data_IF_271765354624
#
_entry.id   IF_271765354624
#
_cell.length_a   1.000
_cell.length_b   1.000
_cell.length_c   1.000
_cell.angle_alpha   90.00
_cell.angle_beta   90.00
_cell.angle_gamma   90.00
#
_symmetry.space_group_name_H-M   'P 1'
#
loop_
_entity.id
_entity.type
_entity.pdbx_description
1 polymer ?
#
# COMPACT_ATOMS: atom_id res chain seq x y z
N UNK A 1 -13.46 -2.39 17.69
CA UNK A 1 -13.18 -1.05 17.21
C UNK A 1 -14.61 -0.81 15.92
N UNK A 2 -14.58 0.74 16.04
CA UNK A 2 -15.86 1.45 15.12
C UNK A 2 -15.05 1.37 13.53
N UNK A 3 -14.81 0.54 12.86
CA UNK A 3 -14.22 0.88 11.67
C UNK A 3 -14.65 1.85 10.61
N UNK A 4 -15.61 2.79 10.60
CA UNK A 4 -16.08 3.97 10.81
C UNK A 4 -15.27 5.19 11.05
N UNK A 5 -14.22 5.04 11.60
CA UNK A 5 -13.31 6.46 11.76
C UNK A 5 -13.12 6.87 10.73
N UNK A 6 -13.39 8.26 10.93
CA UNK A 6 -12.86 9.47 9.56
C UNK A 6 -11.37 9.43 9.02
N UNK A 7 -11.33 8.93 7.84
CA UNK A 7 -10.22 8.87 7.55
C UNK A 7 -10.00 10.41 6.72
N UNK A 8 -10.53 11.38 6.66
CA UNK A 8 -10.39 12.20 6.14
C UNK A 8 -10.48 13.65 7.21
N UNK A 9 -10.12 14.64 6.32
CA UNK A 9 -9.80 15.94 7.44
C UNK A 9 -10.05 16.70 6.44
N UNK A 10 -10.91 18.08 7.87
CA UNK A 10 -11.48 19.01 7.19
C UNK A 10 -10.25 20.22 6.49
N UNK A 11 -9.21 20.11 6.05
CA UNK A 11 -8.10 21.09 5.31
C UNK A 11 -8.23 20.15 4.29
N UNK A 12 -8.46 18.94 3.65
CA UNK A 12 -8.62 18.92 2.28
C UNK A 12 -9.06 18.90 1.59
N UNK A 13 -8.70 19.12 -0.17
CA UNK A 13 -9.60 19.10 -1.23
C UNK A 13 -10.64 18.35 -0.82
N UNK A 14 -11.37 18.95 -1.91
CA UNK A 14 -12.96 18.20 -1.54
C UNK A 14 -12.66 16.93 -2.51
N UNK A 15 -12.31 16.49 -3.76
CA UNK A 15 -12.25 15.94 -4.64
C UNK A 15 -11.57 14.56 -3.63
N UNK A 16 -10.11 14.95 -2.92
CA UNK A 16 -9.57 14.33 -1.83
C UNK A 16 -10.55 13.54 -1.07
N UNK A 17 -11.71 14.38 -0.12
CA UNK A 17 -12.29 14.45 0.97
C UNK A 17 -13.47 13.32 0.11
N UNK A 18 -13.78 13.48 -1.16
CA UNK A 18 -14.99 12.42 -1.81
C UNK A 18 -14.19 10.91 -2.12
N UNK A 19 -13.14 11.01 -2.65
CA UNK A 19 -12.45 9.39 -2.43
C UNK A 19 -12.48 9.04 -1.20
N UNK A 20 -11.97 9.79 -0.18
CA UNK A 20 -11.76 9.62 1.11
C UNK A 20 -12.79 8.49 1.81
N UNK A 21 -14.07 9.65 1.59
CA UNK A 21 -15.11 8.97 2.42
C UNK A 21 -15.46 7.73 1.80
N UNK A 22 -14.99 7.19 0.76
CA UNK A 22 -15.52 5.59 0.63
C UNK A 22 -14.25 4.57 0.76
N UNK A 23 -13.01 5.43 1.57
CA UNK A 23 -12.13 4.29 2.33
C UNK A 23 -13.29 3.45 3.50
N UNK A 24 -12.67 1.89 3.10
CA UNK A 24 -12.81 1.32 4.29
C UNK A 24 -11.57 0.15 4.81
N UNK A 25 -11.25 0.45 6.29
CA UNK A 25 -9.64 -0.21 6.22
C UNK A 25 -10.16 -1.87 6.24
N UNK A 26 -9.08 -2.53 6.60
CA UNK A 26 -9.40 -3.78 6.09
C UNK A 26 -7.80 -4.42 6.54
N UNK A 27 -6.88 -3.68 6.45
CA UNK A 27 -5.29 -4.20 7.00
C UNK A 27 -4.72 -2.70 7.84
N UNK A 28 -4.53 -3.19 9.16
CA UNK A 28 -3.83 -2.12 9.72
C UNK A 28 -2.56 -2.34 10.80
N UNK A 29 -2.05 -2.00 10.77
CA UNK A 29 -0.78 -1.80 11.74
C UNK A 29 -1.14 -0.78 13.15
N UNK A 30 -2.15 -1.48 13.84
CA UNK A 30 -2.76 -0.53 14.75
C UNK A 30 -1.40 -0.43 16.23
N UNK A 31 -0.40 -0.70 15.91
CA UNK A 31 0.54 -1.04 17.25
C UNK A 31 1.74 0.23 16.71
N UNK A 32 1.57 0.73 15.59
CA UNK A 32 2.97 1.96 15.37
C UNK A 32 2.59 2.97 15.88
N UNK A 33 1.09 3.43 15.07
CA UNK A 33 0.54 5.07 15.68
C UNK A 33 1.35 5.71 14.56
N UNK A 34 1.72 4.79 13.04
CA UNK A 34 1.76 5.63 12.28
C UNK A 34 0.80 5.96 11.15
N UNK A 35 -0.49 5.95 11.15
CA UNK A 35 -1.55 6.03 10.77
C UNK A 35 -1.26 5.30 9.10
N UNK A 36 -0.76 4.41 9.04
CA UNK A 36 -0.39 3.45 7.93
C UNK A 36 -1.49 2.19 8.09
N UNK A 37 -2.19 2.18 6.70
CA UNK A 37 -3.18 0.70 6.38
C UNK A 37 -3.55 0.94 5.31
N UNK A 38 -3.54 -0.72 4.94
CA UNK A 38 -4.60 -0.97 3.69
C UNK A 38 -5.99 -0.38 3.95
N UNK A 39 -6.52 -0.39 2.67
CA UNK A 39 -8.35 0.48 2.50
C UNK A 39 -8.75 -0.15 0.93
N UNK A 40 -10.09 -0.55 1.35
CA UNK A 40 -10.66 -0.90 -0.24
C UNK A 40 -11.27 0.61 -0.32
N UNK A 41 -11.72 1.28 -1.76
CA UNK A 41 -12.13 2.13 -1.96
C UNK A 41 -13.76 1.74 -2.30
N UNK A 42 -14.78 1.80 -2.07
CA UNK A 42 -15.88 1.45 -2.36
C UNK A 42 -16.72 2.48 -3.14
N UNK A 43 -16.84 2.62 -4.51
CA UNK A 43 -17.33 3.79 -5.32
C UNK A 43 -18.21 3.01 -6.02
N UNK A 44 -18.99 4.64 -6.35
CA UNK A 44 -20.44 4.31 -7.20
C UNK A 44 -19.96 3.21 -8.54
N UNK A 45 -21.12 2.48 -8.96
CA UNK A 45 -20.74 1.32 -9.61
C UNK A 45 -19.33 0.39 -9.74
N UNK A 46 -19.48 -0.23 -8.77
CA UNK A 46 -18.42 -0.90 -7.71
C UNK A 46 -19.38 -1.87 -7.12
N UNK A 47 -19.85 -2.84 -7.77
CA UNK A 47 -20.63 -3.92 -7.29
C UNK A 47 -19.89 -5.21 -7.91
N UNK A 48 -20.02 -6.41 -7.82
CA UNK A 48 -19.70 -7.24 -8.10
C UNK A 48 -20.36 -7.54 -9.62
N UNK A 49 -18.99 -8.00 -10.49
CA UNK A 49 -17.84 -8.43 -10.72
C UNK A 49 -16.68 -7.69 -10.49
N UNK A 50 -16.83 -6.19 -10.57
CA UNK A 50 -15.98 -4.84 -10.16
C UNK A 50 -15.15 -5.05 -8.94
N UNK A 51 -14.05 -5.45 -8.98
CA UNK A 51 -13.43 -5.62 -7.33
C UNK A 51 -12.98 -3.94 -7.02
N UNK A 52 -13.32 -3.88 -5.58
CA UNK A 52 -12.86 -2.75 -5.09
C UNK A 52 -11.37 -2.02 -5.05
N UNK A 53 -11.06 -0.92 -5.45
CA UNK A 53 -9.95 -0.37 -5.47
C UNK A 53 -8.90 -0.86 -4.39
N UNK A 54 -7.96 -1.02 -3.89
CA UNK A 54 -6.91 -1.03 -3.14
C UNK A 54 -6.10 -0.02 -2.88
N UNK A 55 -6.11 0.43 -1.66
CA UNK A 55 -5.33 1.95 -1.28
C UNK A 55 -4.03 1.43 -0.07
N UNK A 56 -3.07 2.30 -0.03
CA UNK A 56 -1.91 2.45 0.75
C UNK A 56 -2.17 3.97 1.28
N UNK A 57 -2.24 3.84 2.60
CA UNK A 57 -2.35 4.85 3.28
C UNK A 57 -1.12 5.53 3.99
N UNK A 58 -0.44 6.44 3.69
CA UNK A 58 0.70 6.58 4.42
C UNK A 58 0.76 8.57 4.80
N UNK A 59 0.43 9.07 6.49
CA UNK A 59 0.87 9.83 6.68
C UNK A 59 -0.03 11.25 5.76
N UNK A 60 -1.58 11.31 5.83
CA UNK A 60 -2.84 11.46 4.78
C UNK A 60 -2.57 11.46 3.20
N UNK A 61 -1.47 10.73 2.78
CA UNK A 61 -1.04 10.49 1.54
C UNK A 61 -2.18 9.09 1.28
N UNK A 62 -2.65 8.99 -0.21
CA UNK A 62 -3.49 7.89 -0.19
C UNK A 62 -2.61 6.81 -1.65
N UNK A 63 -2.13 5.91 -1.61
CA UNK A 63 -1.76 5.43 -3.08
C UNK A 63 -2.55 4.50 -3.76
N UNK A 64 -3.22 4.58 -4.38
CA UNK A 64 -3.39 3.50 -5.53
C UNK A 64 -2.93 2.58 -5.66
N UNK A 65 -3.43 1.18 -5.22
CA UNK A 65 -1.98 -0.13 -5.70
C UNK A 65 -2.97 -0.74 -7.40
N UNK A 66 -2.05 -1.37 -7.90
CA UNK A 66 -2.60 -2.39 -9.08
C UNK A 66 -3.19 -3.75 -8.54
N UNK A 67 -2.82 -4.28 -6.70
CA UNK A 67 -3.52 -5.11 -6.06
C UNK A 67 -4.92 -5.31 -6.66
N UNK A 68 -5.64 -6.69 -6.78
CA UNK A 68 -6.29 -7.55 -6.46
C UNK A 68 -6.79 -7.78 -5.07
N UNK A 69 -7.86 -7.73 -4.39
CA UNK A 69 -8.35 -8.59 -2.90
C UNK A 69 -7.29 -9.70 -2.74
N UNK A 70 -7.52 -10.84 -3.34
CA UNK A 70 -6.39 -12.19 -3.86
C UNK A 70 -4.93 -11.59 -3.74
N UNK A 71 -4.21 -10.99 -4.58
CA UNK A 71 -3.21 -10.23 -4.79
C UNK A 71 -2.84 -9.74 -3.48
N UNK A 72 -3.56 -8.98 -3.03
CA UNK A 72 -3.09 -8.40 -1.39
C UNK A 72 -2.53 -9.47 -0.47
N UNK A 73 -3.36 -10.87 -0.61
CA UNK A 73 -3.50 -11.96 0.47
C UNK A 73 -2.17 -12.37 0.50
N UNK A 74 -1.91 -12.81 -1.26
CA UNK A 74 -1.02 -13.85 -1.52
C UNK A 74 0.07 -13.13 -1.29
N UNK A 75 0.18 -11.37 -1.67
CA UNK A 75 1.62 -10.80 -1.89
C UNK A 75 1.79 -10.79 -0.21
N UNK A 76 1.14 -10.37 1.03
CA UNK A 76 1.55 -10.45 2.42
C UNK A 76 1.94 -11.80 2.57
N UNK A 77 1.99 -13.21 2.41
CA UNK A 77 2.52 -14.43 2.79
C UNK A 77 3.46 -14.46 1.69
N UNK A 78 3.66 -13.66 0.78
CA UNK A 78 5.23 -14.14 0.10
C UNK A 78 5.80 -13.33 0.69
N UNK A 79 5.87 -11.62 0.90
CA UNK A 79 6.77 -10.94 1.99
C UNK A 79 6.48 -10.53 3.44
N UNK A 80 6.10 -11.74 3.93
CA UNK A 80 6.06 -12.08 5.43
C UNK A 80 5.55 -10.51 6.07
N UNK A 81 4.88 -10.21 5.80
CA UNK A 81 4.48 -8.67 5.79
C UNK A 81 5.35 -7.64 5.95
N UNK A 82 6.46 -7.54 5.72
CA UNK A 82 7.74 -6.37 5.67
C UNK A 82 7.09 -5.34 5.99
N UNK A 83 7.80 -3.77 6.35
CA UNK A 83 6.96 -2.84 6.41
C UNK A 83 6.90 -2.08 5.16
N UNK A 84 5.76 -1.81 4.69
CA UNK A 84 5.50 -0.82 3.27
C UNK A 84 5.76 -1.44 1.85
N UNK A 85 5.47 -3.08 2.17
CA UNK A 85 5.83 -3.48 1.15
C UNK A 85 4.80 -3.33 -0.30
N UNK A 86 3.13 -2.39 0.65
CA UNK A 86 2.10 -2.38 -0.54
C UNK A 86 2.64 -0.85 -1.87
N UNK A 87 3.67 -0.33 -1.32
CA UNK A 87 4.56 0.58 -2.00
C UNK A 87 5.13 0.40 -3.59
N UNK A 88 5.50 -0.92 -3.35
CA UNK A 88 5.88 -2.06 -4.50
C UNK A 88 4.84 -1.85 -5.55
N UNK A 89 3.40 -1.66 -5.17
CA UNK A 89 2.81 -2.40 -6.54
C UNK A 89 2.00 -0.62 -6.23
N UNK A 90 1.83 0.63 -5.68
CA UNK A 90 1.40 1.62 -5.38
C UNK A 90 1.85 2.96 -6.42
N UNK A 91 0.97 3.37 -7.13
CA UNK A 91 1.54 4.39 -8.07
C UNK A 91 1.95 5.96 -7.39
N UNK A 92 3.49 5.51 -6.97
CA UNK A 92 4.20 6.87 -6.44
C UNK A 92 4.88 7.89 -7.23
N UNK A 93 4.65 9.22 -7.02
CA UNK A 93 4.97 9.88 -7.64
C UNK A 93 6.80 10.21 -7.49
N UNK A 94 7.23 10.14 -8.76
CA UNK A 94 8.93 10.31 -8.56
C UNK A 94 9.46 11.89 -7.56
N UNK A 95 8.28 12.83 -7.82
CA UNK A 95 8.46 14.06 -6.83
C UNK A 95 8.10 14.15 -4.93
N UNK A 96 7.82 12.68 -4.91
CA UNK A 96 7.44 12.22 -3.27
C UNK A 96 8.62 12.58 -2.70
N UNK A 97 8.57 13.29 -1.74
CA UNK A 97 10.07 13.62 -0.82
C UNK A 97 10.25 12.44 -0.52
N UNK A 98 9.40 11.89 0.02
CA UNK A 98 10.08 10.28 0.55
C UNK A 98 10.52 9.16 0.29
N UNK A 99 10.14 9.39 -1.66
CA UNK A 99 10.49 8.07 -2.23
C UNK A 99 11.99 7.47 -2.37
N UNK A 100 12.81 8.18 -1.72
CA UNK A 100 14.31 7.41 -2.09
C UNK A 100 14.23 6.93 -0.37
N UNK A 101 13.53 7.32 0.37
CA UNK A 101 13.64 6.78 1.94
C UNK A 101 12.85 5.67 1.93
N UNK A 102 11.68 5.26 1.34
CA UNK A 102 10.85 4.00 0.74
C UNK A 102 11.59 2.88 -0.02
N UNK A 103 12.34 3.78 -1.56
CA UNK A 103 13.73 2.37 -2.09
C UNK A 103 14.42 1.97 -0.83
N UNK A 104 14.83 2.83 -0.13
CA UNK A 104 16.34 1.96 0.68
C UNK A 104 15.66 1.07 1.67
N UNK A 105 14.58 1.30 2.05
CA UNK A 105 14.01 0.53 3.12
C UNK A 105 13.59 -1.21 2.94
N UNK A 106 13.00 -0.52 1.48
CA UNK A 106 12.10 -1.54 0.57
C UNK A 106 13.40 -2.52 -0.17
N UNK A 107 14.44 -2.02 -0.20
CA UNK A 107 15.19 -2.52 -0.91
C UNK A 107 16.02 -3.56 0.42
N UNK A 108 16.04 -2.92 1.37
CA UNK A 108 17.37 -3.49 2.52
C UNK A 108 16.25 -4.84 3.21
N UNK A 109 15.11 -4.47 3.48
CA UNK A 109 13.83 -5.36 3.45
C UNK A 109 14.06 -6.62 2.92
N UNK A 110 13.92 -6.45 1.36
CA UNK A 110 13.99 -7.47 0.44
C UNK A 110 15.22 -8.47 0.41
N UNK A 111 16.31 -7.72 0.96
CA UNK A 111 17.71 -8.24 0.93
C UNK A 111 17.43 -9.35 1.73
N UNK A 112 16.78 -8.58 3.26
CA UNK A 112 17.25 -9.59 4.48
C UNK A 112 16.29 -10.62 4.20
N UNK A 113 14.86 -10.97 3.36
CA UNK A 113 13.98 -11.35 3.12
C UNK A 113 14.64 -12.85 2.37
N UNK A 114 15.46 -12.40 1.29
CA UNK A 114 15.99 -13.56 0.66
C UNK A 114 17.63 -13.91 1.20
N UNK A 115 17.71 -13.67 2.45
CA UNK A 115 18.88 -13.26 2.85
C UNK A 115 18.58 -14.96 4.30
N UNK A 116 17.52 -15.08 4.64
CA UNK A 116 16.59 -15.83 5.29
C UNK A 116 15.89 -16.81 5.38
N UNK A 117 15.02 -16.31 4.25
CA UNK A 117 14.83 -17.65 3.35
C UNK A 117 15.17 -17.83 1.62
N UNK A 118 16.21 -18.34 1.42
CA UNK A 118 16.89 -18.47 0.32
C UNK A 118 16.36 -19.33 -0.56
N UNK A 119 15.16 -19.98 0.05
CA UNK A 119 14.59 -21.29 -0.89
C UNK A 119 13.24 -20.08 -1.89
N UNK A 120 12.69 -18.83 -1.56
CA UNK A 120 11.84 -18.14 -2.06
C UNK A 120 12.73 -17.17 -3.18
N UNK A 121 11.56 -17.79 -3.83
CA UNK A 121 11.93 -16.47 -5.25
C UNK A 121 11.21 -14.98 -5.10
N UNK A 122 12.41 -14.17 -4.67
CA UNK A 122 11.98 -12.91 -4.76
C UNK A 122 12.05 -11.86 -5.99
N UNK A 123 12.73 -12.42 -6.93
CA UNK A 123 13.20 -11.81 -8.21
C UNK A 123 12.28 -10.72 -8.57
N UNK A 124 11.09 -11.38 -8.67
CA UNK A 124 9.98 -10.26 -9.10
C UNK A 124 9.83 -9.40 -7.98
N UNK A 125 9.66 -8.95 -6.95
CA UNK A 125 9.87 -8.22 -5.62
C UNK A 125 11.25 -7.01 -6.38
N UNK A 126 12.28 -7.68 -6.27
CA UNK A 126 13.12 -6.66 -7.03
C UNK A 126 12.56 -6.33 -8.34
N UNK A 127 12.71 -6.52 -9.38
CA UNK A 127 12.22 -6.08 -10.64
C UNK A 127 11.41 -5.24 -10.63
N UNK A 128 10.09 -5.13 -9.59
CA UNK A 128 9.35 -4.48 -9.71
C UNK A 128 9.77 -2.69 -8.71
N UNK A 129 10.70 -3.11 -7.38
CA UNK A 129 11.69 -2.00 -6.59
C UNK A 129 12.44 -1.13 -7.96
N UNK A 130 12.83 -2.04 -8.37
CA UNK A 130 14.13 -1.68 -9.73
C UNK A 130 13.25 -0.86 -11.09
N UNK A 131 12.16 -1.12 -11.14
CA UNK A 131 11.39 -0.84 -12.31
C UNK A 131 10.78 0.60 -11.76
N UNK A 132 10.20 0.63 -10.34
CA UNK A 132 9.60 2.04 -9.97
C UNK A 132 10.62 2.85 -9.75
N UNK A 133 11.64 2.42 -9.04
CA UNK A 133 12.84 3.47 -8.56
C UNK A 133 14.09 3.46 -9.85
N UNK A 134 14.15 3.44 -11.13
CA UNK A 134 15.00 3.51 -11.90
C UNK A 134 14.89 4.57 -12.85
N UNK A 135 16.05 5.77 -12.86
CA UNK A 135 15.44 6.95 -13.37
C UNK A 135 15.62 7.23 -15.26
#
# INVERSE_FOLDING_TARGET
>A
MNYDEKLWFESQPEEEKALWKTFRSFDTRPEIGDNKMAVFSIQEGVSPPNEPVIYYLDRAKAFKTNLTFVQYYETVLDMIGIADWQLLFADISWNDPDVDYYYSELKASLEALAKVFPEKDYTKYFELLESKWNK
#
